data_IF_799529879388
#
_entry.id   IF_799529879388
#
_cell.length_a   1.000
_cell.length_b   1.000
_cell.length_c   1.000
_cell.angle_alpha   90.00
_cell.angle_beta   90.00
_cell.angle_gamma   90.00
#
_symmetry.space_group_name_H-M   'P 1'
#
loop_
_entity.id
_entity.type
_entity.pdbx_description
1 polymer ?
#
# COMPACT_ATOMS: atom_id res chain seq x y z
N UNK A 1 -16.84 1.23 14.94
CA UNK A 1 -15.25 0.43 14.91
C UNK A 1 -15.30 -0.91 15.02
N UNK A 2 -15.05 -1.27 14.12
CA UNK A 2 -14.98 -3.30 14.25
C UNK A 2 -14.40 -3.87 13.21
N UNK A 3 -12.84 -3.60 13.79
CA UNK A 3 -11.59 -3.67 13.54
C UNK A 3 -10.91 -4.28 14.96
N UNK A 4 -10.37 -5.79 14.73
CA UNK A 4 -9.25 -6.59 15.67
C UNK A 4 -8.60 -5.36 16.80
N UNK A 5 -8.33 -5.11 17.99
CA UNK A 5 -7.10 -4.61 18.71
C UNK A 5 -6.09 -5.44 19.06
N UNK A 6 -4.58 -5.38 18.60
CA UNK A 6 -4.19 -6.35 19.02
C UNK A 6 -2.98 -5.63 20.00
N UNK A 7 -2.44 -6.34 20.86
CA UNK A 7 -1.55 -5.94 21.67
C UNK A 7 -0.29 -6.74 21.78
N UNK A 8 1.08 -5.53 21.64
CA UNK A 8 2.37 -6.10 21.11
C UNK A 8 3.42 -5.53 22.16
N UNK A 9 2.67 -6.42 23.54
CA UNK A 9 3.23 -5.77 25.12
C UNK A 9 4.60 -6.01 25.00
N UNK A 10 5.21 -7.39 24.41
CA UNK A 10 6.71 -7.74 24.13
C UNK A 10 7.42 -7.01 23.29
N UNK A 11 6.96 -6.22 22.35
CA UNK A 11 7.77 -5.05 21.27
C UNK A 11 8.21 -6.04 20.41
N UNK A 12 8.02 -7.24 20.01
CA UNK A 12 8.56 -8.37 18.97
C UNK A 12 7.50 -7.49 17.57
N UNK A 13 6.61 -7.46 17.52
CA UNK A 13 5.69 -7.40 16.29
C UNK A 13 6.51 -6.02 15.90
N UNK A 14 6.48 -4.64 16.70
CA UNK A 14 7.10 -3.14 16.34
C UNK A 14 8.16 -3.60 15.66
N UNK A 15 9.30 -4.33 16.54
CA UNK A 15 10.15 -4.19 16.32
C UNK A 15 10.63 -4.97 14.83
N UNK A 16 10.05 -6.50 14.39
CA UNK A 16 10.00 -7.26 12.90
C UNK A 16 9.81 -6.52 11.77
N UNK A 17 8.06 -5.48 12.13
CA UNK A 17 8.21 -4.49 11.41
C UNK A 17 8.96 -3.18 11.40
N UNK A 18 9.93 -3.28 11.95
CA UNK A 18 10.54 -2.23 11.81
C UNK A 18 10.39 -1.08 12.21
N UNK A 19 9.12 -0.42 12.69
CA UNK A 19 8.26 0.59 13.55
C UNK A 19 8.66 0.94 14.94
N UNK A 20 9.55 0.21 15.74
CA UNK A 20 9.98 0.81 16.83
C UNK A 20 10.43 1.97 17.14
N UNK A 21 9.97 2.85 17.60
CA UNK A 21 10.92 4.21 18.12
C UNK A 21 11.66 3.63 19.57
N UNK A 22 12.79 2.80 19.60
CA UNK A 22 13.98 2.57 20.50
C UNK A 22 13.85 3.12 21.73
N UNK A 23 13.67 4.86 21.73
CA UNK A 23 13.74 5.63 22.79
C UNK A 23 12.51 5.83 23.32
N UNK A 24 11.55 5.67 23.15
CA UNK A 24 10.18 5.73 23.89
C UNK A 24 9.38 4.90 23.87
N UNK A 25 9.71 3.46 23.12
CA UNK A 25 9.22 2.16 23.67
C UNK A 25 7.75 2.07 22.89
N UNK A 26 7.44 3.13 21.75
CA UNK A 26 6.27 3.28 21.13
C UNK A 26 6.48 3.27 19.80
N UNK A 27 5.89 2.47 18.78
CA UNK A 27 5.41 2.56 17.35
C UNK A 27 5.63 3.91 16.61
N UNK A 28 5.78 4.12 15.61
CA UNK A 28 5.81 5.17 14.35
C UNK A 28 4.42 4.52 13.91
N UNK A 29 3.93 5.75 13.11
CA UNK A 29 2.22 5.34 12.39
C UNK A 29 2.71 4.45 11.19
N UNK A 30 2.86 3.07 11.53
CA UNK A 30 3.20 2.18 10.63
C UNK A 30 2.26 1.37 9.67
N UNK A 31 1.70 1.83 9.09
CA UNK A 31 0.50 1.09 8.16
C UNK A 31 1.37 0.10 6.93
N UNK A 32 0.62 -1.33 6.85
CA UNK A 32 1.47 -2.06 6.05
C UNK A 32 -0.02 -2.54 5.23
N UNK A 33 0.35 -3.04 3.79
CA UNK A 33 -0.85 -3.84 3.02
C UNK A 33 0.09 -5.56 2.87
N UNK A 34 -0.64 -6.15 2.93
CA UNK A 34 -0.18 -7.57 2.70
C UNK A 34 -1.23 -8.66 2.26
N UNK A 35 -1.30 -8.90 1.19
CA UNK A 35 -2.53 -9.61 0.00
C UNK A 35 -2.42 -10.79 0.17
N UNK A 36 -4.00 -11.30 -0.16
CA UNK A 36 -4.13 -13.09 0.19
C UNK A 36 -2.83 -14.20 0.16
N UNK A 37 -2.29 -14.17 -0.54
CA UNK A 37 -0.70 -14.68 -0.58
C UNK A 37 0.00 -14.78 0.82
N UNK A 38 -0.04 -14.03 2.13
CA UNK A 38 1.14 -13.03 2.78
C UNK A 38 2.29 -12.38 2.57
N UNK A 39 2.07 -12.28 1.07
CA UNK A 39 3.23 -11.21 0.72
C UNK A 39 2.85 -9.63 0.99
N UNK A 40 3.60 -8.80 1.50
CA UNK A 40 3.94 -7.66 1.94
C UNK A 40 3.71 -6.94 0.60
N UNK A 41 2.96 -6.02 -0.14
CA UNK A 41 2.78 -5.18 -1.00
C UNK A 41 3.24 -3.47 -0.74
N UNK A 42 2.55 -3.04 0.24
CA UNK A 42 3.23 -1.59 0.84
C UNK A 42 3.56 -1.62 1.86
N UNK A 43 4.37 -0.65 1.94
CA UNK A 43 4.82 -0.02 3.70
C UNK A 43 4.31 1.87 3.33
N UNK A 44 3.86 2.21 4.85
CA UNK A 44 3.98 3.77 4.97
C UNK A 44 4.00 3.44 6.35
N UNK A 45 4.74 4.46 6.41
CA UNK A 45 5.45 5.08 7.68
C UNK A 45 5.49 6.76 8.05
N UNK A 46 4.80 7.05 8.78
CA UNK A 46 4.39 8.60 9.38
C UNK A 46 5.24 8.72 10.15
N UNK A 47 5.59 10.09 10.42
CA UNK A 47 6.28 10.36 12.05
C UNK A 47 4.92 10.37 12.95
N UNK A 48 5.02 10.73 13.96
CA UNK A 48 4.20 10.89 15.32
C UNK A 48 3.24 11.84 14.91
N UNK A 49 3.46 13.44 14.36
CA UNK A 49 2.61 14.49 14.49
C UNK A 49 1.07 13.95 13.47
N UNK A 50 1.61 13.65 12.30
CA UNK A 50 0.66 13.55 10.48
C UNK A 50 0.51 11.88 10.86
N UNK A 51 -1.13 12.07 10.53
CA UNK A 51 -2.19 11.40 10.34
C UNK A 51 -1.98 10.30 8.83
N UNK A 52 -2.21 9.33 8.41
CA UNK A 52 -2.56 8.90 7.47
C UNK A 52 -3.98 8.97 6.69
N UNK A 53 -4.34 8.64 4.95
CA UNK A 53 -4.81 8.76 4.43
C UNK A 53 -5.80 7.00 4.38
N UNK A 54 -7.20 7.22 4.83
CA UNK A 54 -7.89 6.38 4.39
C UNK A 54 -7.99 6.19 3.31
N UNK A 55 -8.49 6.89 2.25
CA UNK A 55 -8.92 6.47 0.71
C UNK A 55 -7.70 6.37 0.11
N UNK A 56 -6.15 7.15 0.69
CA UNK A 56 -5.07 6.31 -0.19
C UNK A 56 -4.55 4.78 0.36
N UNK A 57 -5.24 4.39 1.26
CA UNK A 57 -5.14 2.90 1.76
C UNK A 57 -5.91 1.83 0.89
N UNK A 58 -7.62 2.83 0.89
CA UNK A 58 -8.43 1.78 0.47
C UNK A 58 -7.64 1.87 -1.45
N UNK A 59 -7.29 3.29 -2.28
CA UNK A 59 -7.07 3.27 -3.34
C UNK A 59 -6.07 2.38 -3.71
N UNK A 60 -4.64 2.13 -2.94
CA UNK A 60 -3.34 1.10 -2.98
C UNK A 60 -4.02 -0.45 -2.79
N UNK A 61 -5.14 -0.66 -2.22
CA UNK A 61 -5.47 -1.78 -1.60
C UNK A 61 -6.14 -2.48 -2.95
N UNK A 62 -7.16 -1.46 -3.89
CA UNK A 62 -7.43 -1.58 -5.27
C UNK A 62 -6.48 -1.89 -6.38
N UNK A 63 -5.62 -1.07 -5.89
CA UNK A 63 -5.28 -1.06 -7.68
C UNK A 63 -4.13 -2.54 -7.21
N UNK A 64 -3.50 -2.45 -6.14
CA UNK A 64 -3.01 -4.34 -6.23
C UNK A 64 -4.17 -5.68 -6.38
N UNK A 65 -5.13 -5.36 -5.62
CA UNK A 65 -6.22 -6.33 -6.63
C UNK A 65 -6.21 -6.23 -8.01
N UNK A 66 -6.28 -5.05 -8.66
CA UNK A 66 -6.46 -5.06 -10.53
C UNK A 66 -5.59 -5.51 -10.88
N UNK A 67 -3.91 -4.97 -10.19
CA UNK A 67 -2.89 -5.33 -11.18
C UNK A 67 -3.21 -6.88 -10.95
N UNK A 68 -2.94 -7.95 -9.86
CA UNK A 68 -3.13 -9.47 -9.59
C UNK A 68 -3.89 -10.20 -10.12
N UNK A 69 -5.24 -9.30 -11.04
CA UNK A 69 -6.20 -9.82 -11.16
C UNK A 69 -5.68 -9.79 -13.13
N UNK A 70 -5.56 -8.65 -13.47
CA UNK A 70 -5.67 -8.20 -14.84
C UNK A 70 -4.18 -8.51 -15.73
N UNK A 71 -3.14 -8.35 -15.07
CA UNK A 71 -1.85 -8.55 -15.30
C UNK A 71 -1.50 -7.05 -15.96
N UNK A 72 -2.08 -6.14 -15.49
CA UNK A 72 -1.79 -4.86 -16.34
C UNK A 72 -0.89 -3.96 -14.82
N UNK A 73 -0.94 -2.44 -14.94
CA UNK A 73 0.04 -1.94 -14.14
C UNK A 73 -0.68 -0.50 -13.84
N UNK A 74 -1.00 -0.53 -12.91
CA UNK A 74 -1.88 1.09 -12.49
C UNK A 74 -0.95 2.10 -12.36
N UNK A 75 -0.82 3.70 -13.45
CA UNK A 75 -0.39 4.51 -13.50
C UNK A 75 -0.42 5.60 -11.92
N UNK A 76 0.49 6.41 -12.28
CA UNK A 76 0.41 7.49 -10.74
C UNK A 76 -0.94 7.84 -11.02
N UNK A 77 -1.57 7.58 -9.53
CA UNK A 77 -3.06 8.51 -9.38
C UNK A 77 -3.89 7.47 -9.43
N UNK A 78 -3.59 6.15 -9.95
CA UNK A 78 -4.67 5.75 -10.40
C UNK A 78 -5.92 5.07 -9.61
N UNK A 79 -6.91 5.39 -10.00
CA UNK A 79 -8.15 5.18 -9.19
C UNK A 79 -9.29 3.79 -10.19
N UNK A 80 -9.76 3.39 -9.57
CA UNK A 80 -11.15 2.51 -10.18
C UNK A 80 -11.10 2.75 -11.51
N UNK A 81 -11.89 2.42 -12.42
CA UNK A 81 -11.99 3.47 -13.95
C UNK A 81 -11.33 4.24 -14.71
N UNK A 82 -10.07 4.40 -14.18
CA UNK A 82 -8.78 4.89 -14.64
C UNK A 82 -7.94 4.04 -15.71
N UNK A 83 -7.21 4.86 -16.72
CA UNK A 83 -6.74 3.65 -18.10
C UNK A 83 -5.56 3.03 -16.98
N UNK A 84 -5.39 1.94 -17.48
CA UNK A 84 -3.76 1.33 -17.12
C UNK A 84 -2.81 1.08 -18.11
N UNK A 85 -1.47 0.25 -17.89
CA UNK A 85 -0.44 -0.20 -18.86
C UNK A 85 -0.32 -1.16 -18.74
N UNK A 86 -0.48 -1.82 -20.16
CA UNK A 86 0.13 -3.64 -20.56
C UNK A 86 1.58 -3.15 -20.30
N UNK A 87 2.45 -4.13 -19.73
CA UNK A 87 3.76 -4.12 -19.00
C UNK A 87 4.61 -4.35 -20.45
N UNK A 88 4.40 -3.95 -21.73
CA UNK A 88 4.84 -4.58 -22.52
C UNK A 88 5.02 -3.61 -23.70
N UNK A 89 6.62 -3.59 -24.22
CA UNK A 89 7.11 -2.59 -24.77
C UNK A 89 5.67 -1.79 -26.27
N UNK A 90 5.54 -2.53 -26.34
CA UNK A 90 3.91 -2.60 -28.14
C UNK A 90 2.91 -2.53 -27.46
N UNK A 91 2.48 -2.90 -26.77
CA UNK A 91 1.48 -2.61 -26.26
C UNK A 91 0.81 -1.47 -25.06
N UNK A 92 2.20 -0.75 -24.24
CA UNK A 92 1.92 0.01 -23.50
C UNK A 92 1.99 1.23 -24.49
N UNK A 93 2.24 1.71 -25.81
CA UNK A 93 2.09 2.54 -26.37
C UNK A 93 1.03 2.85 -26.77
N UNK A 94 -0.19 1.91 -26.33
CA UNK A 94 -2.33 2.35 -26.51
C UNK A 94 -2.31 3.59 -25.14
N UNK A 95 -1.60 3.25 -24.34
CA UNK A 95 -1.73 4.05 -22.98
C UNK A 95 -1.04 5.68 -23.41
N UNK A 96 0.36 5.75 -23.81
CA UNK A 96 0.89 6.71 -24.07
C UNK A 96 0.66 7.71 -25.04
N UNK A 97 -0.13 6.87 -26.17
CA UNK A 97 -1.10 7.58 -27.30
C UNK A 97 -1.91 8.17 -26.92
N UNK A 98 -2.67 7.86 -25.80
CA UNK A 98 -3.69 8.81 -25.22
C UNK A 98 -3.53 9.73 -24.58
N UNK A 99 -2.44 9.76 -23.71
CA UNK A 99 -2.14 10.88 -22.47
C UNK A 99 -1.59 11.95 -23.63
N UNK A 100 -1.48 12.30 -24.48
CA UNK A 100 -0.75 13.47 -24.99
C UNK A 100 -1.95 14.29 -25.24
#
# INVERSE_FOLDING_TARGET
>A
MRIPLISDTNRVIAKEYGVLKEDEGISYRGLFIIDNKGILRQITINDLPVGRSVDETLRLVQAFQFTDKHGEVCPAGWQPGSDTIKPDVKQSKEYFSKQK
#
